data_IF_189111500291
#
_entry.id   IF_189111500291
#
_cell.length_a   1.000
_cell.length_b   1.000
_cell.length_c   1.000
_cell.angle_alpha   90.00
_cell.angle_beta   90.00
_cell.angle_gamma   90.00
#
_symmetry.space_group_name_H-M   'P 1'
#
loop_
_entity.id
_entity.type
_entity.pdbx_description
1 polymer ?
#
# COMPACT_ATOMS: atom_id res chain seq x y z
N UNK A 1 -31.63 56.60 -51.03
CA UNK A 1 -32.65 56.63 -52.30
C UNK A 1 -32.96 55.26 -52.38
N UNK A 2 -33.65 54.89 -51.90
CA UNK A 2 -35.38 54.54 -52.31
C UNK A 2 -35.55 53.89 -53.87
N UNK A 3 -36.27 52.53 -53.59
CA UNK A 3 -37.82 52.64 -53.49
C UNK A 3 -38.56 51.16 -53.03
N UNK A 4 -39.22 50.74 -52.28
CA UNK A 4 -39.97 49.85 -51.71
C UNK A 4 -41.27 49.90 -52.83
N UNK A 5 -41.73 48.37 -53.52
CA UNK A 5 -42.93 47.63 -52.92
C UNK A 5 -43.51 47.02 -54.06
N UNK A 6 -44.95 46.05 -54.34
CA UNK A 6 -45.16 45.02 -52.95
C UNK A 6 -45.13 43.98 -53.31
N UNK A 7 -45.37 42.71 -52.60
CA UNK A 7 -46.61 42.49 -51.54
C UNK A 7 -47.70 41.98 -52.48
N UNK A 8 -47.92 40.88 -52.26
CA UNK A 8 -49.01 40.11 -52.96
C UNK A 8 -49.20 38.96 -51.44
N UNK A 9 -49.76 38.89 -50.57
CA UNK A 9 -49.93 38.10 -49.67
C UNK A 9 -50.77 37.24 -49.50
N UNK A 10 -50.61 35.71 -48.87
CA UNK A 10 -51.53 35.35 -48.75
C UNK A 10 -51.55 33.86 -46.70
N UNK A 11 -52.35 34.37 -46.50
CA UNK A 11 -52.86 34.04 -44.73
C UNK A 11 -52.02 32.83 -44.19
N UNK A 12 -51.62 32.86 -43.04
CA UNK A 12 -51.03 32.24 -42.24
C UNK A 12 -51.97 31.18 -41.25
N UNK A 13 -52.03 29.82 -41.15
CA UNK A 13 -51.87 28.88 -40.10
C UNK A 13 -53.18 28.06 -40.00
N UNK A 14 -53.41 27.11 -39.74
CA UNK A 14 -52.32 26.47 -38.47
C UNK A 14 -52.43 24.78 -38.36
N UNK A 15 -51.47 24.20 -37.56
CA UNK A 15 -50.67 23.06 -37.24
C UNK A 15 -50.85 21.90 -37.99
N UNK A 16 -49.42 21.06 -37.45
CA UNK A 16 -48.95 20.91 -36.21
C UNK A 16 -47.63 20.17 -36.69
N UNK A 17 -46.34 20.10 -35.82
CA UNK A 17 -45.69 18.59 -35.87
C UNK A 17 -44.62 18.24 -36.56
N UNK A 18 -43.73 18.59 -36.65
CA UNK A 18 -42.74 17.97 -37.77
C UNK A 18 -42.65 16.82 -36.93
N UNK A 19 -42.41 15.38 -38.32
CA UNK A 19 -42.18 14.30 -38.54
C UNK A 19 -41.06 14.19 -39.64
N UNK A 20 -40.37 13.40 -39.28
CA UNK A 20 -38.90 13.08 -40.18
C UNK A 20 -39.61 12.35 -41.20
N UNK A 21 -39.37 12.08 -42.32
CA UNK A 21 -39.71 10.94 -43.53
C UNK A 21 -39.29 9.42 -43.11
N UNK A 22 -39.82 8.79 -43.23
CA UNK A 22 -39.97 6.87 -43.05
C UNK A 22 -38.55 6.54 -43.90
N UNK A 23 -37.68 6.34 -43.75
CA UNK A 23 -36.21 5.45 -44.18
C UNK A 23 -37.25 4.29 -44.63
N UNK A 24 -37.09 4.19 -45.60
CA UNK A 24 -37.51 2.96 -46.79
C UNK A 24 -36.33 1.89 -45.96
N UNK A 25 -37.27 0.62 -45.48
CA UNK A 25 -36.30 -0.42 -45.22
C UNK A 25 -36.83 -1.74 -46.75
N UNK A 26 -36.03 -1.83 -47.38
CA UNK A 26 -36.37 -3.28 -48.44
C UNK A 26 -36.29 -4.06 -48.00
N UNK A 27 -37.57 -5.08 -47.91
CA UNK A 27 -37.96 -6.40 -47.12
C UNK A 27 -37.27 -7.35 -47.82
N UNK A 28 -35.94 -7.53 -48.04
CA UNK A 28 -35.41 -8.93 -48.40
C UNK A 28 -36.23 -10.23 -47.40
N UNK A 29 -37.20 -10.55 -48.52
CA UNK A 29 -37.95 -12.33 -47.68
C UNK A 29 -36.32 -13.00 -47.61
N UNK A 30 -35.90 -13.18 -46.13
CA UNK A 30 -35.04 -13.97 -46.04
C UNK A 30 -35.52 -14.32 -44.60
N UNK A 31 -36.21 -15.89 -44.53
CA UNK A 31 -36.57 -16.61 -43.04
C UNK A 31 -35.45 -17.10 -42.55
N UNK A 32 -34.73 -15.90 -41.53
CA UNK A 32 -33.79 -16.45 -40.07
C UNK A 32 -34.32 -15.58 -39.50
N UNK A 33 -35.18 -16.53 -38.12
CA UNK A 33 -35.14 -15.84 -36.47
C UNK A 33 -33.77 -15.52 -36.25
N UNK A 34 -33.06 -14.72 -36.51
CA UNK A 34 -31.58 -14.70 -35.87
C UNK A 34 -31.77 -14.86 -34.26
N UNK A 35 -31.57 -15.48 -33.57
CA UNK A 35 -31.13 -15.25 -32.10
C UNK A 35 -30.75 -14.09 -31.93
N UNK A 36 -30.11 -13.09 -31.31
CA UNK A 36 -29.80 -12.10 -31.28
C UNK A 36 -28.17 -12.64 -30.43
N UNK A 37 -26.98 -12.29 -30.85
CA UNK A 37 -25.76 -13.23 -30.89
C UNK A 37 -25.29 -12.45 -29.16
N UNK A 38 -24.80 -13.28 -28.36
CA UNK A 38 -24.64 -13.67 -26.68
C UNK A 38 -23.89 -11.94 -26.30
N UNK A 39 -23.08 -11.51 -27.72
CA UNK A 39 -22.25 -10.07 -26.95
C UNK A 39 -23.34 -9.02 -27.43
N UNK A 40 -24.54 -9.09 -28.43
CA UNK A 40 -25.19 -8.11 -28.61
C UNK A 40 -26.22 -8.20 -27.11
N UNK A 41 -26.86 -9.26 -26.72
CA UNK A 41 -27.38 -8.78 -25.52
C UNK A 41 -27.00 -8.93 -24.25
N UNK A 42 -25.55 -9.27 -24.14
CA UNK A 42 -24.74 -8.83 -22.73
C UNK A 42 -24.49 -7.52 -23.27
N UNK A 43 -23.69 -6.51 -24.57
CA UNK A 43 -23.63 -5.12 -24.32
C UNK A 43 -24.69 -4.54 -24.37
N UNK A 44 -26.35 -4.72 -24.59
CA UNK A 44 -27.66 -3.94 -23.67
C UNK A 44 -28.04 -4.40 -23.06
N UNK A 45 -27.67 -5.10 -22.12
CA UNK A 45 -27.95 -5.42 -20.51
C UNK A 45 -26.80 -4.61 -19.84
N UNK A 46 -25.23 -4.73 -20.23
CA UNK A 46 -25.01 -3.35 -19.71
C UNK A 46 -25.03 -2.10 -19.73
N UNK A 47 -25.50 -1.96 -20.62
CA UNK A 47 -26.63 -0.32 -21.49
C UNK A 47 -27.68 0.26 -19.94
N UNK A 48 -27.90 -1.04 -20.00
CA UNK A 48 -29.18 -0.72 -18.87
C UNK A 48 -28.61 -0.68 -17.49
N UNK A 49 -27.95 -0.78 -17.63
CA UNK A 49 -27.22 -0.85 -15.92
C UNK A 49 -26.23 0.68 -15.83
N UNK A 50 -26.46 1.67 -16.64
CA UNK A 50 -26.24 3.05 -16.93
C UNK A 50 -26.48 3.80 -15.31
N UNK A 51 -25.65 4.72 -14.92
CA UNK A 51 -26.39 4.81 -13.88
C UNK A 51 -27.51 6.45 -14.34
N UNK A 52 -27.50 6.79 -15.22
CA UNK A 52 -28.01 7.79 -15.72
C UNK A 52 -29.84 7.22 -15.69
N UNK A 53 -29.90 5.85 -15.70
CA UNK A 53 -30.83 5.52 -15.93
C UNK A 53 -32.24 4.99 -14.75
N UNK A 54 -33.26 4.83 -14.68
CA UNK A 54 -33.88 4.71 -13.04
C UNK A 54 -33.86 3.21 -12.62
N UNK A 55 -33.72 3.75 -11.36
CA UNK A 55 -33.55 2.07 -10.39
C UNK A 55 -34.54 1.08 -11.31
N UNK A 56 -35.79 1.41 -11.79
CA UNK A 56 -36.70 -0.24 -12.30
C UNK A 56 -36.13 -0.62 -13.76
N UNK A 57 -35.26 0.02 -13.93
CA UNK A 57 -34.28 -0.54 -15.32
C UNK A 57 -33.55 -0.96 -14.84
N UNK A 58 -32.62 -0.73 -13.65
CA UNK A 58 -31.91 -1.76 -13.18
C UNK A 58 -32.12 -2.83 -12.47
N UNK A 59 -33.73 -2.94 -12.30
CA UNK A 59 -34.01 -4.06 -11.68
C UNK A 59 -34.43 -5.13 -12.62
N UNK A 60 -34.78 -4.83 -13.43
CA UNK A 60 -35.50 -5.76 -14.55
C UNK A 60 -34.04 -6.14 -15.32
N UNK A 61 -32.79 -5.64 -15.59
CA UNK A 61 -32.17 -5.45 -16.13
C UNK A 61 -31.15 -6.85 -15.72
N UNK A 62 -30.89 -6.62 -13.99
CA UNK A 62 -30.70 -7.92 -13.03
C UNK A 62 -31.10 -9.00 -13.19
N UNK A 63 -32.83 -8.98 -13.05
CA UNK A 63 -33.65 -9.76 -13.50
C UNK A 63 -33.33 -10.47 -14.59
N UNK A 64 -33.09 -9.99 -15.90
CA UNK A 64 -32.77 -11.07 -17.34
C UNK A 64 -31.23 -11.02 -16.61
N UNK A 65 -30.05 -10.66 -16.48
CA UNK A 65 -29.26 -11.16 -15.99
C UNK A 65 -29.71 -12.42 -15.18
N UNK A 66 -29.83 -12.73 -14.54
CA UNK A 66 -30.44 -14.02 -13.40
C UNK A 66 -31.04 -14.95 -14.55
N UNK A 67 -32.03 -14.46 -15.46
CA UNK A 67 -32.81 -15.94 -15.99
C UNK A 67 -31.82 -15.86 -17.43
N UNK A 68 -30.62 -14.90 -17.71
CA UNK A 68 -29.71 -16.12 -18.92
C UNK A 68 -28.77 -16.38 -18.57
N UNK A 69 -28.66 -16.27 -16.85
CA UNK A 69 -27.75 -17.25 -16.13
C UNK A 69 -27.73 -18.85 -16.07
N UNK A 70 -29.23 -18.65 -15.31
CA UNK A 70 -30.27 -19.56 -15.22
C UNK A 70 -30.61 -20.66 -16.45
N UNK A 71 -30.46 -19.99 -17.50
CA UNK A 71 -30.48 -20.33 -18.75
C UNK A 71 -29.66 -21.27 -19.82
N UNK A 72 -28.19 -20.79 -19.09
CA UNK A 72 -27.18 -21.31 -20.32
C UNK A 72 -26.31 -22.09 -19.12
N UNK A 73 -26.32 -22.22 -17.78
CA UNK A 73 -25.90 -22.66 -17.10
C UNK A 73 -24.51 -22.27 -16.35
N UNK A 74 -23.85 -23.41 -15.74
CA UNK A 74 -23.01 -23.09 -14.68
C UNK A 74 -21.74 -22.82 -16.03
N UNK A 75 -21.76 -24.35 -16.30
CA UNK A 75 -20.46 -24.13 -16.98
C UNK A 75 -20.74 -23.20 -18.79
N UNK A 76 -21.49 -22.95 -19.10
CA UNK A 76 -21.38 -22.15 -20.24
C UNK A 76 -21.33 -20.55 -19.35
N UNK A 77 -21.57 -20.29 -18.56
CA UNK A 77 -21.32 -18.93 -17.46
C UNK A 77 -19.59 -18.33 -17.41
N UNK A 78 -19.50 -19.66 -16.67
CA UNK A 78 -18.00 -20.33 -16.77
C UNK A 78 -17.45 -19.40 -17.96
N UNK A 79 -17.35 -19.56 -19.06
CA UNK A 79 -16.87 -19.37 -20.51
C UNK A 79 -17.52 -18.15 -20.62
N UNK A 80 -17.89 -17.99 -20.32
CA UNK A 80 -18.69 -16.19 -21.01
C UNK A 80 -18.53 -15.49 -19.75
N UNK A 81 -18.12 -15.80 -18.63
CA UNK A 81 -17.90 -14.69 -17.88
C UNK A 81 -17.40 -13.46 -18.09
N UNK A 82 -16.73 -13.47 -18.93
CA UNK A 82 -15.61 -11.99 -19.45
C UNK A 82 -16.86 -11.25 -20.54
N UNK A 83 -17.96 -12.13 -20.88
CA UNK A 83 -18.95 -10.80 -21.50
C UNK A 83 -19.74 -10.53 -20.82
N UNK A 84 -20.48 -10.80 -19.85
CA UNK A 84 -20.91 -10.90 -18.91
C UNK A 84 -20.82 -9.72 -17.68
N UNK A 85 -19.51 -9.97 -17.25
CA UNK A 85 -19.06 -9.48 -16.25
C UNK A 85 -18.98 -7.97 -15.90
N UNK A 86 -18.26 -7.64 -17.36
CA UNK A 86 -17.63 -6.21 -17.44
C UNK A 86 -18.70 -5.11 -16.86
N UNK A 87 -20.17 -5.29 -17.84
CA UNK A 87 -21.33 -4.87 -17.71
C UNK A 87 -21.77 -4.74 -16.17
N UNK A 88 -21.34 -5.68 -15.25
CA UNK A 88 -22.56 -5.89 -13.65
C UNK A 88 -21.17 -5.09 -13.00
N UNK A 89 -19.92 -5.19 -13.15
CA UNK A 89 -18.80 -4.74 -12.12
C UNK A 89 -18.85 -3.49 -11.40
N UNK A 90 -19.95 -2.20 -11.95
CA UNK A 90 -19.98 -0.65 -11.60
C UNK A 90 -20.94 -0.78 -10.88
N UNK A 91 -21.92 -1.60 -10.79
CA UNK A 91 -23.41 -1.24 -10.54
C UNK A 91 -23.58 -0.95 -9.20
N UNK A 92 -23.08 -1.49 -8.11
CA UNK A 92 -23.19 -1.69 -6.78
C UNK A 92 -22.96 -0.17 -6.65
N UNK A 93 -21.94 0.62 -7.25
CA UNK A 93 -21.17 2.06 -6.90
C UNK A 93 -22.21 2.85 -7.03
N UNK A 94 -22.92 3.00 -7.52
CA UNK A 94 -24.06 3.84 -8.02
C UNK A 94 -25.72 3.25 -7.51
N UNK A 95 -26.07 2.19 -7.54
CA UNK A 95 -27.12 1.19 -6.81
C UNK A 95 -28.30 1.96 -5.95
N UNK A 96 -29.37 2.25 -6.13
CA UNK A 96 -30.11 2.35 -5.25
C UNK A 96 -30.22 1.36 -3.77
N UNK A 97 -30.78 1.40 -2.67
CA UNK A 97 -30.98 0.22 -1.82
C UNK A 97 -31.79 -0.99 -2.70
N UNK A 98 -32.82 -0.35 -3.55
CA UNK A 98 -33.71 -1.78 -3.91
C UNK A 98 -32.75 -2.46 -5.10
N UNK A 99 -31.74 -1.81 -5.66
CA UNK A 99 -30.83 -2.44 -6.42
C UNK A 99 -29.94 -3.30 -6.25
N UNK A 100 -29.26 -2.89 -5.15
CA UNK A 100 -28.18 -3.25 -4.39
C UNK A 100 -28.80 -4.93 -4.13
N UNK A 101 -29.52 -5.01 -3.80
CA UNK A 101 -30.48 -6.17 -3.41
C UNK A 101 -30.13 -7.64 -4.16
N UNK A 102 -31.01 -7.03 -4.91
CA UNK A 102 -30.76 -7.56 -6.57
C UNK A 102 -29.47 -8.21 -7.16
N UNK A 103 -28.44 -7.38 -6.98
CA UNK A 103 -26.96 -7.53 -7.15
C UNK A 103 -26.39 -8.37 -6.28
N UNK A 104 -26.50 -8.41 -5.03
CA UNK A 104 -26.15 -9.25 -4.55
C UNK A 104 -26.63 -10.69 -4.75
N UNK A 105 -27.56 -10.94 -4.68
CA UNK A 105 -28.52 -12.00 -4.80
C UNK A 105 -27.95 -12.73 -6.35
N UNK A 106 -27.82 -12.19 -7.35
CA UNK A 106 -26.95 -12.32 -8.26
C UNK A 106 -25.61 -13.58 -8.35
N UNK A 107 -24.63 -12.34 -7.69
CA UNK A 107 -23.55 -13.22 -7.59
C UNK A 107 -23.54 -14.30 -6.45
N UNK A 108 -24.79 -14.08 -5.57
CA UNK A 108 -24.27 -15.23 -4.44
C UNK A 108 -24.83 -16.18 -5.52
N UNK A 109 -26.37 -16.47 -5.81
CA UNK A 109 -26.92 -17.37 -6.58
C UNK A 109 -26.00 -17.65 -7.96
N UNK A 110 -25.10 -17.48 -8.96
CA UNK A 110 -24.86 -17.72 -9.89
C UNK A 110 -23.20 -17.73 -9.83
N UNK A 111 -22.81 -16.63 -9.19
CA UNK A 111 -21.30 -16.23 -9.57
C UNK A 111 -20.72 -16.92 -8.88
N UNK A 112 -20.92 -17.07 -7.39
CA UNK A 112 -20.13 -18.48 -6.36
C UNK A 112 -20.33 -19.73 -6.83
N UNK A 113 -20.68 -20.27 -7.64
CA UNK A 113 -20.86 -21.54 -7.90
C UNK A 113 -20.15 -22.01 -9.26
N UNK A 114 -19.47 -21.26 -9.95
CA UNK A 114 -18.91 -20.93 -10.82
C UNK A 114 -17.94 -21.65 -10.87
N UNK A 115 -16.64 -22.33 -11.71
CA UNK A 115 -14.99 -22.95 -11.42
C UNK A 115 -14.40 -21.45 -11.36
N UNK A 116 -13.24 -22.01 -10.57
CA UNK A 116 -12.47 -21.61 -10.04
C UNK A 116 -11.55 -21.28 -11.41
N UNK A 117 -11.19 -22.22 -12.34
CA UNK A 117 -10.81 -21.61 -13.57
C UNK A 117 -11.09 -20.05 -14.48
N UNK A 118 -12.70 -19.85 -14.11
CA UNK A 118 -13.44 -19.26 -14.84
C UNK A 118 -13.26 -17.93 -13.92
N UNK A 119 -13.27 -18.09 -12.18
CA UNK A 119 -13.12 -17.28 -11.50
C UNK A 119 -11.81 -16.55 -11.24
N UNK A 120 -10.61 -17.04 -10.97
CA UNK A 120 -9.49 -16.70 -11.25
C UNK A 120 -8.80 -15.23 -11.67
N UNK A 121 -9.15 -15.41 -13.02
CA UNK A 121 -9.27 -14.35 -13.95
C UNK A 121 -9.96 -13.20 -13.56
N UNK A 122 -11.38 -12.93 -13.46
CA UNK A 122 -12.06 -12.25 -13.32
C UNK A 122 -11.84 -11.46 -11.67
N UNK A 123 -11.35 -12.28 -10.67
CA UNK A 123 -11.45 -11.97 -9.41
C UNK A 123 -11.06 -10.76 -8.94
N UNK A 124 -10.06 -10.14 -9.71
CA UNK A 124 -9.84 -8.44 -9.09
C UNK A 124 -11.00 -7.27 -9.37
N UNK A 125 -11.44 -7.68 -10.37
CA UNK A 125 -12.77 -7.25 -11.16
C UNK A 125 -13.96 -7.69 -10.18
N UNK A 126 -14.19 -8.65 -9.58
CA UNK A 126 -15.47 -9.08 -8.67
C UNK A 126 -15.11 -8.63 -7.45
N UNK A 127 -14.34 -8.29 -7.03
CA UNK A 127 -13.78 -8.19 -5.48
C UNK A 127 -14.07 -6.44 -5.76
N UNK A 128 -13.54 -5.40 -6.87
CA UNK A 128 -13.93 -3.81 -7.02
C UNK A 128 -15.00 -3.70 -6.89
N UNK A 129 -16.26 -5.14 -7.39
CA UNK A 129 -17.13 -4.14 -8.02
C UNK A 129 -18.02 -4.17 -6.76
N UNK A 130 -18.20 -5.34 -5.78
CA UNK A 130 -17.96 -5.70 -4.20
C UNK A 130 -17.71 -4.15 -3.35
N UNK A 131 -16.92 -3.90 -3.31
CA UNK A 131 -16.39 -2.75 -2.44
C UNK A 131 -17.05 -1.61 -1.70
N UNK A 132 -18.09 -0.85 -2.63
CA UNK A 132 -19.17 0.14 -2.32
C UNK A 132 -20.01 -0.19 -1.79
N UNK A 133 -20.22 -1.90 -0.96
CA UNK A 133 -20.79 -2.70 -0.65
C UNK A 133 -20.52 -2.54 1.57
N UNK A 134 -19.34 -2.05 1.67
CA UNK A 134 -18.22 -2.29 2.58
C UNK A 134 -18.05 -0.60 2.73
N UNK A 135 -18.78 0.22 2.57
CA UNK A 135 -18.28 1.62 2.91
C UNK A 135 -18.92 2.22 3.77
N UNK A 136 -20.36 1.83 4.07
CA UNK A 136 -21.02 2.16 5.43
C UNK A 136 -20.94 0.61 6.49
N UNK A 137 -20.27 0.71 7.92
CA UNK A 137 -20.11 -0.35 8.15
C UNK A 137 -20.77 -0.59 9.21
N UNK A 138 -22.36 -0.11 9.46
CA UNK A 138 -23.27 -0.30 10.57
C UNK A 138 -24.31 -0.87 9.70
N UNK A 139 -24.31 -1.05 8.02
CA UNK A 139 -25.03 -1.67 7.47
C UNK A 139 -25.29 -2.93 7.46
N UNK A 140 -26.61 -3.61 7.22
CA UNK A 140 -26.99 -4.86 7.16
C UNK A 140 -25.82 -5.33 5.76
N UNK A 141 -26.00 -4.89 4.71
CA UNK A 141 -25.34 -4.70 3.41
C UNK A 141 -23.80 -4.69 3.59
N UNK A 142 -23.18 -4.13 4.68
CA UNK A 142 -21.76 -4.47 4.92
C UNK A 142 -21.13 -6.36 5.43
N UNK A 143 -21.93 -6.44 6.34
CA UNK A 143 -21.67 -8.22 6.63
C UNK A 143 -22.26 -9.00 5.37
N UNK A 144 -23.52 -8.88 4.60
CA UNK A 144 -23.82 -9.29 3.37
C UNK A 144 -22.54 -9.45 2.84
N UNK A 145 -22.09 -7.79 2.43
CA UNK A 145 -20.70 -7.90 1.13
C UNK A 145 -19.80 -8.79 2.03
N UNK A 146 -18.99 -8.65 3.13
CA UNK A 146 -17.98 -9.31 3.88
C UNK A 146 -18.13 -11.29 3.59
N UNK A 147 -19.45 -11.41 4.08
CA UNK A 147 -19.47 -12.81 4.09
C UNK A 147 -19.37 -13.11 2.41
N UNK A 148 -20.01 -12.83 1.36
CA UNK A 148 -19.77 -12.83 0.29
C UNK A 148 -18.38 -12.92 -0.30
N UNK A 149 -17.73 -12.01 -0.12
CA UNK A 149 -16.13 -11.91 -0.38
C UNK A 149 -15.49 -13.16 0.06
N UNK A 150 -15.71 -13.39 1.49
CA UNK A 150 -14.96 -14.93 1.98
C UNK A 150 -15.79 -15.87 1.23
N UNK A 151 -17.12 -16.14 0.53
CA UNK A 151 -17.22 -17.19 -0.33
C UNK A 151 -16.74 -17.13 -1.03
N UNK A 152 -16.31 -16.19 -1.69
CA UNK A 152 -15.62 -16.32 -3.13
C UNK A 152 -14.29 -16.43 -2.97
N UNK A 153 -13.86 -16.22 -1.54
CA UNK A 153 -12.47 -17.05 -1.32
C UNK A 153 -12.25 -18.27 -1.36
N UNK A 154 -13.33 -18.99 -0.71
CA UNK A 154 -13.84 -20.20 -0.60
C UNK A 154 -14.03 -21.05 -1.70
N UNK A 155 -15.04 -20.09 -2.64
CA UNK A 155 -14.91 -21.36 -4.50
C UNK A 155 -13.81 -21.08 -5.24
N UNK A 156 -13.02 -20.41 -5.23
CA UNK A 156 -11.56 -20.06 -5.82
C UNK A 156 -10.89 -21.56 -5.09
N UNK A 157 -10.63 -21.29 -4.11
CA UNK A 157 -9.96 -22.45 -3.36
C UNK A 157 -9.79 -23.83 -3.56
N UNK A 158 -11.23 -23.87 -3.28
CA UNK A 158 -11.64 -25.57 -2.99
C UNK A 158 -11.61 -26.66 -3.92
N UNK A 159 -10.92 -25.88 -5.42
CA UNK A 159 -10.68 -26.69 -6.63
C UNK A 159 -9.24 -26.74 -6.61
N UNK A 160 -8.43 -26.75 -5.62
CA UNK A 160 -7.39 -26.85 -5.32
C UNK A 160 -7.30 -28.49 -4.63
N UNK A 161 -7.58 -29.47 -5.28
CA UNK A 161 -6.50 -31.39 -4.91
C UNK A 161 -5.31 -30.93 -5.00
N UNK A 162 -5.23 -31.87 -3.55
CA UNK A 162 -3.78 -31.75 -3.57
C UNK A 162 -3.12 -32.60 -4.37
N UNK A 163 -2.15 -32.17 -4.87
CA UNK A 163 -0.90 -32.96 -5.16
C UNK A 163 0.24 -31.86 -5.63
N UNK A 164 1.59 -31.70 -5.26
CA UNK A 164 3.00 -31.62 -5.80
C UNK A 164 2.86 -29.82 -6.38
N UNK A 165 2.61 -28.75 -5.59
CA UNK A 165 2.87 -27.66 -6.22
C UNK A 165 2.90 -26.51 -4.74
N UNK A 166 4.03 -26.76 -4.81
CA UNK A 166 5.13 -26.03 -3.01
C UNK A 166 4.18 -24.76 -2.37
N UNK A 167 4.60 -24.79 -1.67
CA UNK A 167 4.27 -23.93 0.14
C UNK A 167 4.18 -22.34 -0.14
N UNK A 168 5.20 -21.77 -1.27
CA UNK A 168 5.75 -20.49 -1.26
C UNK A 168 4.70 -19.62 -1.77
N UNK A 169 3.86 -19.55 -2.63
CA UNK A 169 2.92 -19.02 -2.89
C UNK A 169 1.54 -18.49 -1.86
N UNK A 170 1.60 -19.18 -0.55
CA UNK A 170 0.93 -18.41 0.44
C UNK A 170 1.77 -18.13 1.03
N UNK A 171 3.01 -17.94 1.42
CA UNK A 171 4.01 -17.14 1.90
C UNK A 171 4.01 -15.65 1.14
N UNK A 172 3.95 -16.05 0.02
CA UNK A 172 4.11 -14.29 -0.80
C UNK A 172 2.74 -13.76 -0.90
N UNK A 173 1.98 -13.97 -0.63
CA UNK A 173 0.08 -13.48 -0.58
C UNK A 173 -0.01 -12.71 -0.13
N UNK A 174 0.36 -12.60 1.60
CA UNK A 174 0.54 -11.37 1.99
C UNK A 174 1.04 -9.95 2.06
N UNK A 175 2.65 -10.35 1.29
CA UNK A 175 3.09 -9.41 0.80
C UNK A 175 2.71 -8.22 -0.49
N UNK A 176 1.45 -8.98 -1.39
CA UNK A 176 1.01 -8.85 -2.52
C UNK A 176 -0.24 -8.24 -2.41
N UNK A 177 -1.17 -8.74 -0.61
CA UNK A 177 -1.72 -8.04 -0.56
C UNK A 177 -1.28 -6.74 0.34
N UNK A 178 -0.60 -6.30 1.03
CA UNK A 178 -0.02 -5.05 1.32
C UNK A 178 0.62 -4.13 0.01
N UNK A 179 0.71 -4.79 -0.65
CA UNK A 179 1.18 -3.85 -2.13
C UNK A 179 -0.04 -3.46 -2.48
N UNK A 180 -1.18 -3.70 -2.42
CA UNK A 180 -2.33 -3.59 -3.19
C UNK A 180 -3.10 -2.29 -2.11
N UNK A 181 -2.68 -2.45 -0.82
CA UNK A 181 -3.46 -1.69 0.27
C UNK A 181 -2.41 -0.50 -0.03
N UNK A 182 -1.11 -0.53 -0.29
CA UNK A 182 -0.16 0.40 -0.28
C UNK A 182 -0.17 1.72 -1.44
N UNK A 183 -0.69 0.76 -2.74
CA UNK A 183 -1.01 1.98 -4.20
C UNK A 183 -1.75 2.76 -3.82
N UNK A 184 -2.34 3.69 -2.01
CA UNK A 184 -3.30 4.62 -1.75
C UNK A 184 -2.01 5.12 -0.44
N UNK A 185 -1.83 6.04 -0.27
CA UNK A 185 -0.77 6.87 0.31
C UNK A 185 -1.49 7.16 1.89
N UNK A 186 -2.80 7.69 1.81
CA UNK A 186 -3.63 7.51 2.78
C UNK A 186 -3.59 6.53 3.86
N UNK A 187 -3.05 4.90 3.41
CA UNK A 187 -3.31 3.90 4.13
C UNK A 187 -2.12 3.22 4.66
N UNK A 188 -1.64 3.86 3.17
CA UNK A 188 0.33 3.13 3.50
C UNK A 188 0.76 3.83 5.17
N UNK A 189 0.63 5.22 5.67
CA UNK A 189 1.22 5.66 6.39
C UNK A 189 0.76 5.47 7.67
N UNK A 190 -0.02 4.84 8.17
CA UNK A 190 -1.25 4.39 9.14
C UNK A 190 -0.75 2.88 9.41
N UNK A 191 -1.11 2.32 8.48
CA UNK A 191 -0.63 0.56 8.73
C UNK A 191 0.63 -0.07 8.27
N UNK A 192 1.67 0.48 7.56
CA UNK A 192 2.95 0.32 7.42
C UNK A 192 3.69 0.47 8.66
N UNK A 193 3.95 1.48 9.57
CA UNK A 193 4.73 1.30 10.76
C UNK A 193 4.16 -0.08 11.46
N UNK A 194 3.04 -0.33 11.84
CA UNK A 194 1.99 -1.56 12.50
C UNK A 194 2.60 -3.34 12.05
N UNK A 195 2.48 -3.38 10.52
CA UNK A 195 3.08 -3.90 9.59
C UNK A 195 4.46 -4.33 8.82
N UNK A 196 5.53 -3.56 8.92
CA UNK A 196 6.39 -3.66 8.75
C UNK A 196 7.35 -4.58 8.99
N UNK A 197 7.72 -4.10 10.54
CA UNK A 197 8.77 -5.40 11.28
C UNK A 197 8.68 -6.68 11.60
N UNK A 198 6.80 -7.09 11.55
CA UNK A 198 6.62 -8.36 11.13
C UNK A 198 6.39 -9.32 10.08
N UNK A 199 6.39 -8.18 9.38
CA UNK A 199 6.75 -8.57 7.97
C UNK A 199 7.90 -9.10 7.08
N UNK A 200 8.58 -7.80 7.68
CA UNK A 200 10.60 -8.38 7.13
C UNK A 200 10.96 -9.37 8.47
N UNK A 201 10.90 -9.16 9.92
CA UNK A 201 11.00 -10.20 10.93
C UNK A 201 10.80 -11.85 10.08
N UNK A 202 9.29 -12.14 9.32
CA UNK A 202 9.28 -12.96 8.83
C UNK A 202 9.62 -13.76 7.45
N UNK A 203 10.27 -12.58 6.82
CA UNK A 203 11.43 -13.41 5.98
C UNK A 203 12.36 -13.60 6.45
N UNK A 204 13.12 -12.93 7.44
CA UNK A 204 14.03 -13.03 8.28
C UNK A 204 14.11 -14.30 8.58
N UNK A 205 13.26 -14.93 9.68
CA UNK A 205 12.90 -16.01 10.26
C UNK A 205 12.31 -17.81 9.16
N UNK A 206 12.08 -16.89 7.72
CA UNK A 206 11.75 -17.96 6.87
C UNK A 206 13.66 -18.59 5.99
N UNK A 207 14.38 -17.82 5.98
CA UNK A 207 15.75 -17.97 5.61
C UNK A 207 16.32 -19.11 6.36
N UNK A 208 15.55 -19.17 7.44
CA UNK A 208 16.04 -20.42 8.31
C UNK A 208 15.60 -21.65 8.40
N UNK A 209 14.45 -21.49 7.63
CA UNK A 209 13.62 -23.14 7.94
C UNK A 209 13.50 -22.81 5.78
N UNK A 210 13.69 -22.23 4.99
CA UNK A 210 13.84 -22.28 3.39
C UNK A 210 14.48 -24.01 3.01
N UNK A 211 14.00 -24.53 2.45
CA UNK A 211 14.28 -25.44 1.75
C UNK A 211 15.42 -25.86 0.60
N UNK A 212 15.74 -24.29 0.26
CA UNK A 212 16.64 -23.74 -0.86
C UNK A 212 16.93 -22.82 -1.12
N UNK A 213 17.93 -22.00 -1.55
CA UNK A 213 18.42 -21.02 -1.44
C UNK A 213 17.26 -20.32 -2.77
N UNK A 214 16.95 -20.66 -3.90
CA UNK A 214 15.60 -20.40 -4.26
C UNK A 214 14.37 -19.76 -4.20
N UNK A 215 14.21 -20.84 -2.89
CA UNK A 215 13.01 -20.38 -2.48
C UNK A 215 12.85 -19.59 -1.28
N UNK A 216 14.31 -19.01 -0.71
CA UNK A 216 14.61 -17.82 0.40
C UNK A 216 14.17 -16.87 -0.90
N UNK A 217 15.07 -16.78 -1.89
CA UNK A 217 15.25 -15.48 -2.99
C UNK A 217 13.56 -15.47 -3.22
N UNK A 218 12.59 -16.17 -3.55
CA UNK A 218 11.63 -16.08 -3.94
C UNK A 218 10.77 -15.00 -3.32
N UNK A 219 10.59 -15.67 -1.53
CA UNK A 219 9.82 -14.67 -0.53
C UNK A 219 10.51 -13.60 -0.45
N UNK A 220 12.46 -13.67 -0.04
CA UNK A 220 12.54 -11.85 -0.17
C UNK A 220 12.16 -11.28 -1.22
N UNK A 221 12.43 -11.93 -2.77
CA UNK A 221 11.87 -10.67 -3.86
C UNK A 221 10.25 -10.00 -3.61
N UNK A 222 9.68 -10.99 -3.01
CA UNK A 222 8.14 -10.52 -2.85
C UNK A 222 8.02 -9.67 -1.71
N UNK A 223 8.81 -10.13 -0.90
CA UNK A 223 9.02 -8.86 0.84
C UNK A 223 9.76 -7.50 -0.32
N UNK A 224 10.51 -7.67 -1.07
CA UNK A 224 11.63 -6.30 -1.52
C UNK A 224 10.44 -5.28 -2.41
N UNK A 225 9.82 -6.11 -3.05
CA UNK A 225 8.27 -5.40 -3.83
C UNK A 225 8.23 -4.41 -2.71
N UNK A 226 7.45 -5.40 -1.73
CA UNK A 226 6.69 -4.23 -0.79
C UNK A 226 7.28 -3.20 0.26
N UNK A 227 8.69 -3.34 0.49
CA UNK A 227 9.37 -3.02 1.07
C UNK A 227 9.84 -1.71 0.17
N UNK A 228 10.16 -1.65 -1.40
CA UNK A 228 10.43 -0.61 -2.29
C UNK A 228 8.68 0.16 -2.13
N UNK A 229 8.32 -0.02 -2.14
CA UNK A 229 6.84 0.26 -1.81
C UNK A 229 6.79 1.68 -0.38
N UNK A 230 7.39 1.68 0.50
CA UNK A 230 7.43 2.07 1.58
C UNK A 230 7.98 3.10 1.39
N UNK A 231 7.60 4.42 1.70
CA UNK A 231 8.35 5.62 2.20
C UNK A 231 9.14 5.24 3.14
N UNK A 232 10.82 5.67 2.76
CA UNK A 232 11.87 6.29 3.19
C UNK A 232 12.03 6.64 4.91
N UNK A 233 11.38 7.64 5.22
CA UNK A 233 11.19 7.76 6.21
C UNK A 233 10.52 6.78 7.30
N UNK A 234 9.65 6.25 7.04
CA UNK A 234 8.85 5.38 7.58
C UNK A 234 9.89 3.95 7.72
N UNK A 235 10.42 3.71 6.75
CA UNK A 235 11.59 2.42 6.88
C UNK A 235 12.64 2.63 7.98
N UNK A 236 13.21 4.02 7.88
CA UNK A 236 14.48 4.55 8.46
C UNK A 236 13.70 4.58 10.03
N UNK A 237 12.63 5.26 10.31
CA UNK A 237 11.85 5.15 11.72
C UNK A 237 11.57 4.02 12.19
N UNK A 238 11.45 3.14 11.61
CA UNK A 238 11.74 1.42 12.16
C UNK A 238 12.94 0.90 12.75
N UNK A 239 13.86 1.05 11.72
CA UNK A 239 15.41 1.00 12.04
C UNK A 239 15.92 1.80 12.97
N UNK A 240 15.71 3.06 13.52
CA UNK A 240 15.48 3.63 14.64
C UNK A 240 15.35 3.45 15.36
N UNK A 241 13.79 3.15 15.59
CA UNK A 241 12.94 2.36 16.61
C UNK A 241 13.44 1.05 17.07
N UNK A 242 14.03 0.33 16.51
CA UNK A 242 14.79 -1.16 16.81
C UNK A 242 16.00 -0.59 17.26
N UNK A 243 17.18 0.12 16.86
CA UNK A 243 18.28 0.27 17.68
C UNK A 243 18.23 0.75 19.10
N UNK A 244 16.97 1.70 19.26
CA UNK A 244 16.82 2.62 20.32
C UNK A 244 16.20 1.20 21.22
N UNK A 245 15.04 0.41 21.11
CA UNK A 245 14.62 -0.24 21.76
C UNK A 245 15.94 -1.59 22.46
N UNK A 246 17.11 -1.95 21.40
CA UNK A 246 18.08 -2.71 21.58
C UNK A 246 19.14 -1.50 23.25
N UNK A 247 19.69 -0.62 22.74
CA UNK A 247 20.26 0.37 22.94
C UNK A 247 19.96 0.99 24.71
N UNK A 248 18.73 1.06 24.49
CA UNK A 248 18.02 1.89 25.96
C UNK A 248 18.17 1.07 26.56
N UNK A 249 17.92 1.86 28.45
CA UNK A 249 17.89 1.05 29.59
C UNK A 249 16.82 0.66 29.77
N UNK A 250 16.67 -0.51 30.28
CA UNK A 250 15.33 -1.22 30.40
C UNK A 250 15.61 -3.10 30.73
N UNK A 251 14.28 -3.74 30.47
CA UNK A 251 13.69 -4.85 30.95
C UNK A 251 14.15 -5.78 30.38
N UNK A 252 14.75 -5.18 28.83
CA UNK A 252 14.98 -6.40 27.84
C UNK A 252 16.06 -7.02 27.92
N UNK A 253 15.97 -8.45 27.62
CA UNK A 253 16.84 -9.18 28.05
C UNK A 253 17.99 -9.16 26.81
N UNK A 254 19.69 -9.33 27.26
CA UNK A 254 20.32 -9.43 26.07
C UNK A 254 19.90 -9.77 25.00
N UNK A 255 19.26 -11.21 24.43
CA UNK A 255 18.79 -12.20 24.11
C UNK A 255 18.15 -11.25 22.94
N UNK A 256 17.03 -10.57 23.25
CA UNK A 256 16.13 -9.58 23.21
C UNK A 256 16.96 -8.51 21.86
N UNK A 257 17.61 -7.80 22.52
CA UNK A 257 18.82 -6.90 22.36
C UNK A 257 19.31 -7.19 21.35
N UNK A 258 19.72 -8.45 21.32
CA UNK A 258 20.97 -9.16 19.96
C UNK A 258 19.83 -9.37 19.30
N UNK A 259 18.68 -9.65 19.51
CA UNK A 259 17.54 -10.09 17.86
C UNK A 259 17.36 -8.81 17.51
N UNK A 260 16.90 -7.95 17.98
CA UNK A 260 16.63 -6.50 17.39
C UNK A 260 17.66 -6.18 16.41
N UNK A 261 19.20 -6.01 16.84
CA UNK A 261 20.20 -5.60 15.90
C UNK A 261 20.30 -6.48 14.72
N UNK A 262 20.18 -8.05 15.00
CA UNK A 262 20.28 -8.96 14.21
C UNK A 262 19.18 -8.57 12.89
N UNK A 263 18.11 -7.97 13.76
CA UNK A 263 16.64 -7.74 12.59
C UNK A 263 17.17 -6.62 12.01
N UNK A 264 18.03 -5.47 12.00
CA UNK A 264 18.09 -4.28 11.55
C UNK A 264 19.54 -4.57 10.69
N UNK A 265 20.76 -5.93 11.05
CA UNK A 265 21.92 -6.01 10.07
C UNK A 265 20.97 -6.77 8.97
N UNK A 266 19.92 -7.45 9.16
CA UNK A 266 19.29 -8.51 8.03
C UNK A 266 18.78 -7.00 7.18
N UNK A 267 18.16 -5.99 7.70
CA UNK A 267 17.29 -4.90 6.79
C UNK A 267 18.43 -4.28 5.38
N UNK A 268 19.50 -3.58 6.50
CA UNK A 268 20.60 -3.36 6.02
C UNK A 268 21.52 -4.42 4.61
N UNK A 269 21.43 -5.60 4.97
CA UNK A 269 21.53 -6.36 4.17
C UNK A 269 20.91 -6.98 2.93
N UNK A 270 19.21 -7.07 3.03
CA UNK A 270 18.58 -7.53 2.21
C UNK A 270 17.78 -6.74 0.96
N UNK A 271 17.64 -5.42 1.43
CA UNK A 271 16.59 -4.88 1.44
C UNK A 271 17.14 -3.36 0.88
N UNK A 272 16.65 -2.55 -0.48
CA UNK A 272 17.17 -1.70 -0.98
C UNK A 272 16.69 -0.23 0.15
N UNK A 273 18.16 0.33 0.81
CA UNK A 273 17.98 1.41 2.01
C UNK A 273 19.04 1.98 1.06
N UNK A 274 19.35 2.01 0.09
CA UNK A 274 20.66 2.80 -0.35
C UNK A 274 20.21 4.37 -1.10
N UNK A 275 18.97 4.40 -1.21
CA UNK A 275 18.55 5.46 -2.14
C UNK A 275 19.08 6.72 -1.61
N UNK A 276 19.13 7.83 -2.51
CA UNK A 276 20.07 8.99 -2.31
C UNK A 276 19.65 9.60 -0.92
N UNK A 277 18.53 10.02 -0.51
CA UNK A 277 18.04 10.71 1.00
C UNK A 277 17.99 9.67 1.79
N UNK A 278 17.63 8.36 1.47
CA UNK A 278 18.08 7.05 2.63
C UNK A 278 20.15 7.04 2.92
N UNK A 279 21.03 7.64 1.85
CA UNK A 279 22.34 7.91 2.45
C UNK A 279 22.76 9.16 2.48
N UNK A 280 22.01 10.30 2.12
CA UNK A 280 22.50 11.41 3.10
C UNK A 280 22.09 11.99 3.79
N UNK A 281 20.47 11.25 4.02
CA UNK A 281 20.03 11.70 5.61
C UNK A 281 19.89 11.10 6.75
N UNK A 282 19.01 9.84 6.40
CA UNK A 282 18.65 8.90 7.47
C UNK A 282 19.78 7.70 8.21
N UNK A 283 20.50 7.30 7.37
CA UNK A 283 21.76 6.63 7.84
C UNK A 283 22.79 7.80 8.71
N UNK A 284 22.78 8.53 8.22
CA UNK A 284 24.03 9.58 9.29
C UNK A 284 23.06 9.76 10.51
N UNK A 285 21.73 10.23 10.96
CA UNK A 285 21.19 10.12 11.44
C UNK A 285 21.09 8.93 12.10
N UNK A 286 20.51 7.05 12.18
CA UNK A 286 20.68 6.33 12.65
C UNK A 286 21.72 5.79 13.28
N UNK A 287 23.24 6.34 12.51
CA UNK A 287 24.73 6.39 13.02
C UNK A 287 25.00 6.87 14.12
N UNK A 288 24.42 8.09 14.02
CA UNK A 288 24.12 9.39 15.41
C UNK A 288 23.64 8.98 16.38
N UNK A 289 22.21 8.10 16.24
CA UNK A 289 21.57 7.82 17.18
C UNK A 289 22.15 6.57 18.23
N UNK A 290 23.13 5.45 17.09
CA UNK A 290 23.83 4.07 17.74
C UNK A 290 24.64 4.98 18.64
N UNK A 291 25.65 5.69 18.15
CA UNK A 291 26.49 6.49 18.34
C UNK A 291 26.31 7.14 20.21
N UNK A 292 25.47 7.94 19.81
CA UNK A 292 24.89 9.19 21.18
C UNK A 292 23.90 8.43 22.36
N UNK A 293 23.53 7.15 22.00
CA UNK A 293 22.95 6.12 23.16
C UNK A 293 24.12 5.04 23.85
N UNK A 294 25.35 5.06 23.12
CA UNK A 294 26.08 4.17 23.51
C UNK A 294 27.06 4.97 24.44
N UNK A 295 27.48 6.68 24.35
CA UNK A 295 27.71 7.36 24.90
C UNK A 295 26.74 7.39 26.04
N UNK A 296 25.65 7.65 25.83
CA UNK A 296 24.86 7.75 27.19
C UNK A 296 24.72 6.70 28.16
N UNK A 297 24.96 5.06 27.07
CA UNK A 297 25.26 4.05 28.31
C UNK A 297 26.71 3.80 29.05
N UNK A 298 27.51 4.53 28.43
CA UNK A 298 29.14 4.45 29.07
C UNK A 298 29.29 6.01 29.92
N UNK A 299 28.50 7.13 30.10
CA UNK A 299 28.70 7.85 30.93
C UNK A 299 27.56 7.71 31.99
N UNK A 300 26.94 6.96 31.88
CA UNK A 300 26.11 6.91 32.96
C UNK A 300 26.47 6.94 34.30
N UNK A 301 26.38 7.08 35.48
CA UNK A 301 27.14 7.03 36.70
C UNK A 301 26.73 5.82 37.16
N UNK A 302 27.84 4.55 37.87
CA UNK A 302 27.31 3.66 38.81
C UNK A 302 26.25 3.80 39.97
N UNK A 303 25.72 4.25 40.21
CA UNK A 303 24.49 4.11 41.11
C UNK A 303 24.28 2.83 41.28
N UNK A 304 24.47 2.49 42.57
CA UNK A 304 24.55 1.16 43.67
C UNK A 304 22.81 0.54 43.35
N UNK A 305 23.09 -0.27 43.18
CA UNK A 305 22.03 -1.50 42.90
C UNK A 305 21.00 -1.41 41.65
N UNK A 306 20.90 -1.89 40.81
CA UNK A 306 19.65 -2.48 39.75
C UNK A 306 19.47 -1.75 38.74
N UNK A 307 21.09 -0.96 37.84
CA UNK A 307 20.36 -1.03 36.53
C UNK A 307 21.54 -1.53 35.94
N UNK A 308 21.36 -2.71 34.76
CA UNK A 308 21.84 -3.07 34.24
C UNK A 308 23.14 -2.64 33.11
N UNK A 309 24.41 -2.75 33.22
CA UNK A 309 25.04 -1.93 32.23
C UNK A 309 24.79 -2.59 30.76
N UNK A 310 24.52 -1.93 29.66
CA UNK A 310 24.99 -2.33 28.32
C UNK A 310 25.92 -3.83 28.37
N UNK A 311 25.35 -4.59 27.94
CA UNK A 311 26.44 -6.17 27.77
C UNK A 311 27.32 -5.50 26.66
N UNK A 312 28.80 -6.07 27.02
CA UNK A 312 29.69 -5.81 25.86
C UNK A 312 29.39 -6.15 24.31
N UNK A 313 28.50 -7.62 24.80
CA UNK A 313 28.26 -8.16 23.11
C UNK A 313 27.11 -7.40 22.89
N UNK A 314 26.24 -6.56 23.36
CA UNK A 314 25.02 -5.94 22.57
C UNK A 314 26.03 -4.50 22.48
N UNK A 315 27.16 -4.01 23.02
CA UNK A 315 27.55 -2.93 22.98
C UNK A 315 28.58 -2.79 21.65
N UNK A 316 29.43 -4.44 20.97
CA UNK A 316 30.36 -4.73 20.25
C UNK A 316 29.12 -4.94 19.24
N UNK A 317 28.00 -5.56 18.97
CA UNK A 317 27.11 -5.79 17.65
C UNK A 317 26.33 -4.45 17.54
N UNK A 318 25.83 -3.61 18.20
CA UNK A 318 25.75 -1.82 18.30
C UNK A 318 26.95 -0.97 17.55
N UNK A 319 27.88 -1.15 17.94
CA UNK A 319 28.88 -0.80 17.46
C UNK A 319 29.29 -1.35 16.02
N UNK A 320 29.34 -2.43 15.70
CA UNK A 320 29.31 -2.83 14.22
C UNK A 320 28.10 -2.70 13.27
N UNK A 321 27.51 -2.39 14.39
CA UNK A 321 25.86 -1.81 13.19
C UNK A 321 26.49 -0.68 12.91
N UNK A 322 26.65 0.30 13.74
CA UNK A 322 27.30 2.32 13.15
C UNK A 322 28.36 2.13 12.14
N UNK A 323 29.02 1.18 12.29
CA UNK A 323 30.27 0.57 11.05
C UNK A 323 29.43 0.85 9.90
N UNK A 324 28.84 -0.23 9.78
CA UNK A 324 27.57 -0.74 8.84
C UNK A 324 27.20 0.19 8.21
N UNK A 325 26.30 1.02 9.20
CA UNK A 325 26.01 2.36 8.56
C UNK A 325 26.23 3.52 7.95
N UNK A 326 27.53 3.86 9.34
CA UNK A 326 28.70 4.32 8.07
C UNK A 326 29.37 4.51 6.78
N UNK A 327 29.39 3.40 6.61
CA UNK A 327 29.91 2.74 5.28
C UNK A 327 28.77 2.78 4.19
N UNK A 328 27.97 3.17 4.86
CA UNK A 328 26.81 3.39 3.58
C UNK A 328 26.90 5.10 3.45
N UNK A 329 27.29 5.84 4.10
CA UNK A 329 27.22 7.12 4.05
C UNK A 329 28.32 7.56 3.15
N UNK A 330 28.03 8.38 2.03
CA UNK A 330 28.70 8.98 0.54
C UNK A 330 29.24 9.89 1.40
N UNK A 331 30.53 10.51 0.77
CA UNK A 331 31.48 11.49 1.15
C UNK A 331 30.46 13.29 0.91
N UNK A 332 29.79 12.85 -0.12
CA UNK A 332 28.87 13.74 -0.23
C UNK A 332 27.83 14.16 0.62
N UNK A 333 27.29 13.65 1.31
CA UNK A 333 27.00 13.50 2.71
C UNK A 333 27.40 14.18 3.52
N UNK A 334 28.69 15.00 3.55
CA UNK A 334 29.11 15.46 4.28
C UNK A 334 29.54 17.04 3.51
N UNK A 335 29.10 17.17 2.62
CA UNK A 335 29.25 18.57 1.57
C UNK A 335 28.11 19.73 1.65
N UNK A 336 28.49 20.81 1.70
CA UNK A 336 27.44 21.91 1.78
C UNK A 336 27.15 21.60 0.12
N UNK A 337 26.05 21.50 -0.09
CA UNK A 337 25.57 22.04 -1.37
C UNK A 337 24.70 23.58 -1.08
N UNK A 338 25.02 24.42 -2.03
CA UNK A 338 25.05 26.10 -1.99
C UNK A 338 23.22 26.04 -2.28
N UNK A 339 22.22 26.10 -1.27
CA UNK A 339 20.90 25.97 -1.20
C UNK A 339 21.15 27.94 -1.40
N UNK A 340 20.15 28.43 -2.57
CA UNK A 340 19.65 29.82 -3.28
C UNK A 340 18.97 30.35 -2.09
N UNK A 341 18.80 29.72 -0.59
CA UNK A 341 18.18 30.65 0.38
C UNK A 341 18.94 30.24 1.80
N UNK A 342 19.62 31.07 2.15
CA UNK A 342 20.46 31.19 3.50
C UNK A 342 19.56 31.25 3.99
N UNK A 343 19.81 30.19 5.28
CA UNK A 343 18.49 30.44 7.10
C UNK A 343 18.97 31.57 7.72
N UNK A 344 17.84 32.52 7.99
CA UNK A 344 17.80 33.43 9.22
C UNK A 344 19.10 33.43 10.15
N UNK A 345 19.94 34.26 10.61
CA UNK A 345 21.06 34.34 11.75
C UNK A 345 20.48 33.55 13.41
N UNK A 346 19.37 33.75 13.14
CA UNK A 346 18.42 33.31 14.61
C UNK A 346 18.88 31.57 14.61
N UNK A 347 18.80 31.04 13.46
CA UNK A 347 18.94 28.95 13.25
C UNK A 347 20.00 28.91 13.54
N UNK A 348 21.41 29.77 12.76
CA UNK A 348 22.48 29.69 13.59
C UNK A 348 22.50 29.18 15.08
N UNK A 349 22.05 29.95 15.59
CA UNK A 349 22.37 29.77 17.30
C UNK A 349 21.69 28.41 18.02
N UNK A 350 20.49 28.39 17.53
CA UNK A 350 20.07 27.08 17.80
C UNK A 350 20.61 25.77 17.67
N UNK A 351 21.38 25.82 15.80
CA UNK A 351 22.07 24.21 15.28
C UNK A 351 23.54 24.65 16.59
N UNK A 352 23.81 25.81 16.76
CA UNK A 352 24.89 25.76 17.89
C UNK A 352 24.96 24.88 19.40
N UNK A 353 23.27 25.31 20.32
CA UNK A 353 23.04 25.11 20.98
C UNK A 353 22.71 23.06 21.56
N UNK A 354 22.37 22.59 20.11
CA UNK A 354 22.22 21.06 19.73
C UNK A 354 23.74 20.13 19.94
N UNK A 355 24.83 21.06 19.34
CA UNK A 355 26.01 20.66 19.73
C UNK A 355 26.73 20.28 20.80
N UNK A 356 25.41 20.68 22.01
CA UNK A 356 26.06 20.64 23.96
C UNK A 356 25.33 19.14 23.73
N UNK A 357 23.96 19.21 24.00
CA UNK A 357 23.49 17.93 24.48
C UNK A 357 23.37 17.03 23.65
N UNK A 358 23.65 15.30 24.22
CA UNK A 358 23.25 14.52 23.25
C UNK A 358 21.73 14.06 23.35
N UNK A 359 21.59 13.94 24.61
CA UNK A 359 19.68 13.67 25.29
C UNK A 359 19.09 14.87 24.61
N UNK A 360 19.47 15.96 24.31
CA UNK A 360 18.47 16.87 23.33
C UNK A 360 18.38 16.04 21.70
N UNK A 361 19.62 15.69 21.26
CA UNK A 361 19.69 15.13 19.82
C UNK A 361 19.30 14.12 19.94
N UNK A 362 19.17 13.27 20.55
CA UNK A 362 18.31 11.93 20.71
C UNK A 362 17.12 12.20 20.74
N UNK A 363 16.17 13.31 21.42
CA UNK A 363 15.29 13.57 21.65
C UNK A 363 14.62 14.06 20.51
N UNK A 364 14.89 15.23 19.67
CA UNK A 364 14.87 15.74 18.43
C UNK A 364 14.75 14.71 17.10
N UNK A 365 15.95 13.94 16.76
CA UNK A 365 15.90 12.65 16.09
C UNK A 365 14.15 11.78 16.40
N UNK A 366 14.12 11.59 17.96
CA UNK A 366 13.15 10.89 17.84
C UNK A 366 11.71 11.68 17.17
N UNK A 367 11.47 12.74 17.93
CA UNK A 367 10.35 13.87 17.40
C UNK A 367 10.06 13.35 15.51
N UNK A 368 11.30 13.39 15.01
CA UNK A 368 11.33 13.71 13.82
C UNK A 368 10.81 12.14 13.57
N UNK A 369 11.05 10.88 13.33
CA UNK A 369 11.13 9.68 12.77
C UNK A 369 9.41 9.22 13.77
N UNK A 370 8.92 9.87 14.74
CA UNK A 370 7.94 8.86 16.05
C UNK A 370 6.74 9.92 15.22
N UNK A 371 7.09 11.81 15.43
CA UNK A 371 5.95 12.67 15.21
C UNK A 371 5.80 12.49 13.88
N UNK A 372 6.59 12.84 13.02
CA UNK A 372 7.04 13.54 12.02
C UNK A 372 6.75 12.69 10.94
N UNK A 373 6.99 11.20 11.31
CA UNK A 373 7.07 10.13 10.14
C UNK A 373 8.39 9.97 9.24
N UNK A 374 9.28 10.82 9.73
CA UNK A 374 10.26 11.30 8.30
C UNK A 374 9.79 11.38 7.38
N UNK A 375 8.78 12.18 7.26
CA UNK A 375 8.21 12.76 5.94
C UNK A 375 9.43 13.90 5.64
N UNK A 376 10.28 13.54 4.91
CA UNK A 376 10.58 14.82 4.22
C UNK A 376 10.21 15.77 2.99
N UNK A 377 8.73 15.35 2.68
CA UNK A 377 8.27 16.50 1.75
C UNK A 377 7.14 17.26 2.82
N UNK A 378 6.97 16.98 4.07
CA UNK A 378 6.44 18.03 5.20
C UNK A 378 7.21 18.72 5.87
N UNK A 379 8.65 18.22 6.33
CA UNK A 379 9.11 18.48 7.44
C UNK A 379 11.02 18.82 6.83
N UNK A 380 11.78 19.74 7.29
CA UNK A 380 13.28 19.31 6.47
C UNK A 380 14.19 18.28 7.66
N UNK A 381 14.92 17.95 7.68
CA UNK A 381 15.68 17.38 7.99
C UNK A 381 15.96 17.68 9.32
N UNK A 382 16.05 17.10 10.40
CA UNK A 382 16.20 17.60 11.81
C UNK A 382 17.28 18.61 11.77
N UNK A 383 18.41 18.59 11.67
CA UNK A 383 20.01 19.20 11.47
C UNK A 383 20.06 19.85 10.39
N UNK A 384 21.10 20.64 10.40
CA UNK A 384 22.54 20.75 9.20
C UNK A 384 23.34 19.68 8.59
N UNK A 385 23.45 19.32 7.75
CA UNK A 385 24.52 18.69 7.16
C UNK A 385 25.82 18.84 8.11
N UNK A 386 25.89 19.96 8.97
CA UNK A 386 27.68 20.50 9.62
C UNK A 386 27.15 20.19 11.14
N UNK A 387 25.53 20.19 11.14
CA UNK A 387 25.53 19.66 12.93
C UNK A 387 25.63 18.35 12.76
N UNK A 388 25.15 17.74 11.79
CA UNK A 388 24.94 15.88 11.82
C UNK A 388 26.51 15.50 11.65
N UNK A 389 27.46 16.02 10.89
CA UNK A 389 28.62 15.63 11.08
C UNK A 389 29.33 15.95 12.52
N UNK A 390 29.35 17.80 12.54
CA UNK A 390 29.84 17.95 14.14
C UNK A 390 29.43 16.58 15.50
N UNK A 391 28.31 16.13 15.40
CA UNK A 391 27.99 15.42 16.36
C UNK A 391 28.24 14.21 15.92
N UNK A 392 28.41 13.13 14.71
CA UNK A 392 28.92 12.28 14.61
C UNK A 392 30.35 12.42 15.20
N UNK A 393 31.31 13.26 14.92
CA UNK A 393 32.82 13.51 15.17
C UNK A 393 32.60 13.41 16.27
N UNK A 394 31.87 14.07 17.38
CA UNK A 394 31.89 14.51 18.93
C UNK A 394 31.84 13.37 19.75
N UNK A 395 30.75 12.13 19.20
CA UNK A 395 30.30 11.01 19.60
C UNK A 395 31.06 10.10 19.08
N UNK A 396 31.77 9.66 18.10
CA UNK A 396 33.34 8.96 17.89
C UNK A 396 34.32 9.18 18.95
N UNK A 397 34.59 10.94 19.24
CA UNK A 397 35.97 10.68 19.55
C UNK A 397 35.98 10.91 21.31
N UNK A 398 34.30 10.77 21.44
CA UNK A 398 33.93 10.38 22.90
C UNK A 398 34.33 8.64 23.29
N UNK A 399 33.25 7.53 22.51
CA UNK A 399 33.77 6.44 22.47
C UNK A 399 35.14 5.98 22.70
N UNK A 400 35.61 6.64 21.22
CA UNK A 400 37.47 6.07 21.11
C UNK A 400 38.31 6.20 22.05
N UNK A 401 37.97 7.72 22.93
CA UNK A 401 38.71 8.37 24.13
C UNK A 401 38.04 7.32 25.24
N UNK A 402 37.00 6.95 25.89
CA UNK A 402 36.55 6.15 26.69
C UNK A 402 37.16 4.71 26.87
N UNK A 403 36.86 4.22 25.26
CA UNK A 403 37.33 2.67 25.23
C UNK A 403 38.75 2.29 25.30
N UNK A 404 39.75 3.55 24.70
CA UNK A 404 40.95 3.10 24.94
C UNK A 404 41.79 3.92 26.31
N UNK A 405 40.92 4.15 27.16
CA UNK A 405 41.07 4.38 29.22
C UNK A 405 41.31 2.80 29.30
N UNK A 406 42.67 1.88 28.66
CA UNK A 406 43.12 0.75 29.15
C UNK A 406 44.82 1.10 29.75
#
# INVERSE_FOLDING_TARGET
MAHLEPGSGQSISPTSSGRASPITRKWTTGTVVAFPSRAIVAKRLAQCLNPSLPSGVHQKALEVYAYIFTLIGKDSLSRDLPLYFPGLASTLSFASLSVRTPFLDLLEKHMLKLDAGALRPALKAIILSVLPGLEEETSEEFERTLKLLDEFKHSVRSTRGDDLGHDHNKRARPFRICLSLMDRWEIGGLVVPEIFLPVVDSVRKYKDIASTKDDFSEVLRSASVFFDGVESGLIWGEIVGLIAQAIEPGSATVLERKDKLSLVKFILAHFNVREEEMLVIHAPLATLTILAMLKEAVERPGSHSDGASLSDDVTQMALNTAIDLFDFIPERAFQDRPSTTEPPIAKKTEETESLKHTAESLRIIQTFYVQDQGNLDAIPPPFSIRVVSGLLFREIAVITTTNFKI
#
